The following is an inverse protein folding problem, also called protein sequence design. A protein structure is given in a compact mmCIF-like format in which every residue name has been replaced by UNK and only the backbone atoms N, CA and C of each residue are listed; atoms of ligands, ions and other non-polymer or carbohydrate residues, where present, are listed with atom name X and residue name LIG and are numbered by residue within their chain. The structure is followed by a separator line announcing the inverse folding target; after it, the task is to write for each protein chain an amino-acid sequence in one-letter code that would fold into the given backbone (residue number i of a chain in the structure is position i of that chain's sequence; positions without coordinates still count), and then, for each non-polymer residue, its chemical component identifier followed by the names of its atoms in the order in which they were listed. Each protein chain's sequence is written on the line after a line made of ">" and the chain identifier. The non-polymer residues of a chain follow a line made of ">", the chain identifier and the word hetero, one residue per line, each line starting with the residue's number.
data_IF_307609949101
#
_entry.id   IF_307609949101
#
_cell.length_a   1.000
_cell.length_b   1.000
_cell.length_c   1.000
_cell.angle_alpha   90.00
_cell.angle_beta   90.00
_cell.angle_gamma   90.00
#
_symmetry.space_group_name_H-M   'P 1'
#
loop_
_entity.id
_entity.type
_entity.pdbx_description
1 polymer ?
#
# COMPACT_ATOMS: atom_id res chain seq x y z
N UNK A 1 -9.42 43.94 -20.47
CA UNK A 1 -8.92 43.60 -19.04
C UNK A 1 -10.14 42.61 -18.42
N UNK A 2 -11.10 42.73 -18.18
CA UNK A 2 -12.22 41.38 -17.35
C UNK A 2 -12.34 40.68 -18.13
N UNK A 3 -12.01 40.82 -19.76
CA UNK A 3 -12.33 39.67 -20.57
C UNK A 3 -11.77 38.74 -20.47
N UNK A 4 -9.95 38.82 -20.03
CA UNK A 4 -8.71 38.45 -20.20
C UNK A 4 -8.52 37.75 -18.65
N UNK A 5 -8.84 38.54 -18.04
CA UNK A 5 -9.04 37.64 -16.78
C UNK A 5 -9.87 36.58 -16.26
N UNK A 6 -11.32 36.19 -17.16
CA UNK A 6 -12.06 35.39 -17.29
C UNK A 6 -11.64 34.42 -18.36
N UNK A 7 -10.46 34.43 -18.97
CA UNK A 7 -10.39 33.26 -20.08
C UNK A 7 -9.21 32.82 -19.34
N UNK A 8 -8.39 32.97 -18.71
CA UNK A 8 -7.59 32.74 -17.89
C UNK A 8 -7.90 32.18 -16.59
N UNK A 9 -8.98 32.29 -15.62
CA UNK A 9 -9.76 31.70 -14.88
C UNK A 9 -10.61 30.50 -15.46
N UNK A 10 -11.00 30.43 -16.68
CA UNK A 10 -10.96 28.82 -17.37
C UNK A 10 -10.25 27.86 -17.48
N UNK A 11 -8.67 28.36 -18.32
CA UNK A 11 -8.27 27.81 -18.05
C UNK A 11 -7.05 26.84 -17.31
N UNK A 12 -7.22 28.10 -16.13
CA UNK A 12 -6.63 27.50 -15.00
C UNK A 12 -7.98 26.20 -14.25
N UNK A 13 -8.93 25.98 -14.27
CA UNK A 13 -10.01 24.69 -14.18
C UNK A 13 -10.08 23.78 -15.23
N UNK A 14 -9.39 23.75 -16.49
CA UNK A 14 -8.72 23.06 -17.46
C UNK A 14 -7.92 21.87 -17.18
N UNK A 15 -6.99 21.96 -16.50
CA UNK A 15 -5.93 21.53 -16.11
C UNK A 15 -5.93 20.35 -15.23
N UNK A 16 -7.07 20.22 -14.72
CA UNK A 16 -7.53 18.80 -13.68
C UNK A 16 -7.66 17.40 -15.06
N UNK A 17 -6.46 16.79 -15.74
CA UNK A 17 -6.09 15.98 -16.12
C UNK A 17 -5.75 14.99 -14.43
N UNK A 18 -6.45 13.60 -14.41
CA UNK A 18 -6.35 13.24 -13.36
C UNK A 18 -5.38 12.74 -13.08
N UNK A 19 -4.34 12.96 -12.19
CA UNK A 19 -2.94 12.30 -12.03
C UNK A 19 -3.07 11.14 -11.79
N UNK A 20 -3.09 10.23 -12.14
CA UNK A 20 -3.18 8.88 -11.65
C UNK A 20 -1.99 8.42 -11.22
N UNK A 21 -1.17 9.11 -10.20
CA UNK A 21 0.01 9.20 -9.48
C UNK A 21 0.14 8.67 -8.14
N UNK A 22 1.10 8.43 -7.94
CA UNK A 22 0.88 8.69 -6.30
C UNK A 22 0.44 9.45 -5.54
N UNK A 23 0.61 10.64 -5.55
CA UNK A 23 -0.63 11.83 -4.62
C UNK A 23 -2.06 11.77 -4.64
N UNK A 24 -2.17 11.16 -6.38
CA UNK A 24 -3.82 11.07 -6.12
C UNK A 24 -4.59 9.55 -5.64
N UNK A 25 -3.13 8.86 -4.90
CA UNK A 25 -3.58 7.56 -4.36
C UNK A 25 -3.72 7.94 -2.87
N UNK A 26 -2.83 9.04 -2.41
CA UNK A 26 -2.43 9.40 -0.82
C UNK A 26 -3.59 10.64 -1.00
N UNK A 27 -3.84 11.32 -1.88
CA UNK A 27 -5.65 11.57 -1.53
C UNK A 27 -6.50 10.82 -1.04
N UNK A 28 -6.53 10.13 -2.19
CA UNK A 28 -8.20 9.26 -2.05
C UNK A 28 -7.72 8.33 -0.59
N UNK A 29 -6.37 7.94 -0.66
CA UNK A 29 -6.44 6.93 0.69
C UNK A 29 -6.51 8.32 2.22
N UNK A 30 -6.18 9.27 2.18
CA UNK A 30 -6.60 10.41 3.11
C UNK A 30 -8.02 11.17 3.63
N UNK A 31 -9.21 10.86 2.35
CA UNK A 31 -10.01 11.56 2.38
C UNK A 31 -10.50 9.95 3.05
N UNK A 32 -10.08 8.44 2.57
CA UNK A 32 -11.10 7.77 3.15
C UNK A 32 -10.45 7.47 4.66
N UNK A 33 -9.50 7.91 5.01
CA UNK A 33 -9.23 7.64 6.62
C UNK A 33 -9.31 8.75 7.44
N UNK A 34 -9.52 10.07 6.90
CA UNK A 34 -10.64 10.67 7.36
C UNK A 34 -11.80 10.49 7.94
N UNK A 35 -12.78 9.81 7.26
CA UNK A 35 -14.02 9.01 7.11
C UNK A 35 -13.88 8.67 7.81
N UNK A 36 -12.61 7.44 8.72
CA UNK A 36 -12.60 6.70 9.73
C UNK A 36 -12.92 7.50 11.27
N UNK A 37 -11.73 8.48 10.80
CA UNK A 37 -11.61 9.24 12.22
C UNK A 37 -13.00 9.82 12.53
N UNK A 38 -13.62 10.18 11.61
CA UNK A 38 -14.93 11.46 11.76
C UNK A 38 -16.09 10.09 12.63
N UNK A 39 -15.60 8.79 12.03
CA UNK A 39 -16.68 7.77 12.76
C UNK A 39 -15.94 7.10 13.90
N UNK A 40 -14.89 7.64 14.44
CA UNK A 40 -14.44 7.59 16.04
C UNK A 40 -13.47 6.00 15.80
N UNK A 41 -13.16 5.68 14.69
CA UNK A 41 -12.67 4.49 14.12
C UNK A 41 -10.70 5.17 14.26
N UNK A 42 -10.21 4.85 15.10
CA UNK A 42 -9.30 5.63 15.32
C UNK A 42 -7.63 4.65 15.33
N UNK A 43 -8.39 3.43 15.07
CA UNK A 43 -7.26 1.71 15.15
C UNK A 43 -7.58 1.36 13.64
N UNK A 44 -6.60 1.62 12.66
CA UNK A 44 -6.41 1.18 11.42
C UNK A 44 -5.26 1.02 11.17
N UNK A 45 -4.77 0.30 10.16
CA UNK A 45 -3.46 0.81 9.66
C UNK A 45 -3.44 0.59 7.53
N UNK A 46 -2.71 1.18 6.75
CA UNK A 46 -3.10 1.22 5.43
C UNK A 46 -1.48 0.43 5.30
N UNK A 47 -1.43 -0.29 3.88
CA UNK A 47 0.02 -0.43 3.06
C UNK A 47 -0.01 -0.28 1.88
N UNK A 48 0.29 0.59 1.17
CA UNK A 48 0.65 0.91 -0.03
C UNK A 48 1.88 -0.12 -0.80
N UNK A 49 1.53 -0.73 -1.78
CA UNK A 49 2.41 -2.08 -2.42
C UNK A 49 2.55 -1.13 -3.62
N UNK A 50 3.93 -1.42 -4.21
CA UNK A 50 4.02 -0.88 -5.49
C UNK A 50 5.57 -1.69 -5.97
N UNK A 51 5.42 -1.52 -7.03
CA UNK A 51 6.64 -1.89 -7.63
C UNK A 51 7.41 -0.80 -8.38
N UNK A 52 8.82 0.41 -8.44
CA UNK A 52 8.64 1.18 -9.32
C UNK A 52 9.17 1.21 -10.78
N UNK A 53 8.12 1.79 -11.91
CA UNK A 53 7.71 2.02 -12.96
C UNK A 53 7.21 0.88 -13.64
N UNK A 54 6.23 0.61 -12.79
CA UNK A 54 5.17 -0.65 -13.27
C UNK A 54 4.04 0.21 -13.66
N UNK A 55 3.34 0.09 -14.52
CA UNK A 55 2.02 0.91 -15.11
C UNK A 55 0.83 -0.33 -15.92
N UNK A 56 0.14 0.11 -15.03
CA UNK A 56 -1.27 -0.70 -15.35
C UNK A 56 -2.22 0.28 -15.85
N UNK A 57 -3.14 -0.50 -16.85
CA UNK A 57 -3.83 0.25 -17.60
C UNK A 57 -5.81 -0.77 -17.31
N UNK A 58 -6.36 0.03 -16.64
CA UNK A 58 -7.82 -0.25 -16.88
C UNK A 58 -9.11 0.30 -17.74
N UNK A 59 -9.38 -0.88 -18.28
CA UNK A 59 -11.06 -0.13 -18.76
C UNK A 59 -11.80 -0.19 -17.75
N UNK A 60 -12.10 1.07 -17.38
CA UNK A 60 -13.54 1.36 -17.16
C UNK A 60 -14.91 1.74 -17.66
N UNK A 61 -16.15 1.84 -17.71
CA UNK A 61 -17.48 1.90 -18.25
C UNK A 61 -17.43 3.26 -18.98
N UNK A 62 -16.87 4.58 -18.53
CA UNK A 62 -16.58 5.57 -19.75
C UNK A 62 -15.13 6.17 -20.08
N UNK A 63 -14.39 5.62 -19.25
CA UNK A 63 -12.67 5.72 -19.72
C UNK A 63 -11.47 4.89 -19.43
N UNK A 64 -10.59 5.14 -20.16
CA UNK A 64 -9.41 4.19 -19.91
C UNK A 64 -8.35 4.83 -18.61
N UNK A 65 -8.14 4.43 -17.68
CA UNK A 65 -7.53 4.75 -16.58
C UNK A 65 -6.52 3.87 -16.94
N UNK A 66 -4.97 4.79 -16.37
CA UNK A 66 -3.62 4.35 -16.89
C UNK A 66 -2.81 5.26 -15.68
N UNK A 67 -2.08 4.57 -15.24
CA UNK A 67 -1.14 4.69 -14.19
C UNK A 67 -0.22 5.61 -14.26
N UNK A 68 0.08 6.69 -13.29
CA UNK A 68 1.03 7.90 -13.80
C UNK A 68 2.73 6.82 -13.32
N UNK A 69 3.61 6.48 -14.24
CA UNK A 69 4.58 6.21 -14.02
C UNK A 69 5.20 5.05 -13.04
N UNK A 70 4.14 4.54 -11.76
CA UNK A 70 4.15 3.78 -10.93
C UNK A 70 2.27 3.36 -10.51
N UNK A 71 2.21 2.36 -10.73
CA UNK A 71 1.14 1.60 -9.90
C UNK A 71 0.77 1.11 -8.59
N UNK A 72 0.33 1.97 -7.61
CA UNK A 72 0.15 1.23 -6.48
C UNK A 72 -0.80 1.11 -5.70
N UNK A 73 -1.06 0.55 -5.00
CA UNK A 73 -2.27 -0.10 -4.64
C UNK A 73 -2.15 -0.21 -2.82
N UNK A 74 -3.13 0.34 -2.49
CA UNK A 74 -2.99 0.95 -0.84
C UNK A 74 -4.62 0.30 -0.43
N UNK A 75 -4.26 -0.56 0.39
CA UNK A 75 -5.18 -1.23 1.32
C UNK A 75 -4.88 -0.93 2.67
N UNK A 76 -6.59 -0.62 3.06
CA UNK A 76 -6.74 -0.15 4.43
C UNK A 76 -7.67 -1.20 5.32
N UNK A 77 -6.58 -1.35 6.51
CA UNK A 77 -7.68 -2.12 7.05
C UNK A 77 -8.31 -1.57 8.45
N UNK A 78 -9.44 -2.04 8.75
CA UNK A 78 -9.66 -1.40 10.49
C UNK A 78 -11.05 -2.52 10.97
N UNK A 79 -11.36 -2.05 12.17
CA UNK A 79 -12.57 -2.84 12.95
C UNK A 79 -13.68 -2.07 13.13
N UNK A 80 -14.62 -2.61 13.09
CA UNK A 80 -16.46 -1.65 13.20
C UNK A 80 -16.51 -2.61 14.27
N UNK A 81 -17.98 -2.53 14.59
CA UNK A 81 -18.83 -3.49 15.65
C UNK A 81 -19.36 -4.40 15.00
N UNK A 82 -19.55 -4.94 13.50
CA UNK A 82 -19.83 -5.83 12.84
C UNK A 82 -18.73 -6.60 12.68
N UNK A 83 -17.28 -6.37 13.01
CA UNK A 83 -15.99 -7.16 12.04
C UNK A 83 -14.82 -6.47 12.06
N UNK A 84 -13.84 -6.96 10.96
CA UNK A 84 -12.70 -6.45 10.55
C UNK A 84 -13.36 -6.12 9.04
N UNK A 85 -13.00 -5.28 8.41
CA UNK A 85 -12.90 -4.63 6.82
C UNK A 85 -12.07 -4.21 6.72
N UNK A 86 -12.20 -4.47 5.06
CA UNK A 86 -10.75 -3.78 4.17
C UNK A 86 -11.13 -3.19 3.18
N UNK A 87 -10.44 -2.32 2.91
CA UNK A 87 -10.83 -1.49 1.49
C UNK A 87 -9.48 -1.36 0.43
N UNK A 88 -9.40 -1.64 -0.95
CA UNK A 88 -8.20 -0.94 -2.14
C UNK A 88 -8.89 0.43 -2.60
N UNK A 89 -7.76 0.64 -2.59
CA UNK A 89 -7.40 2.47 -3.23
C UNK A 89 -6.22 1.88 -4.38
N UNK A 90 -6.53 2.55 -5.96
CA UNK A 90 -5.48 2.29 -6.27
C UNK A 90 -5.63 3.68 -7.53
N UNK A 91 -4.59 4.13 -8.13
CA UNK A 91 -4.10 5.32 -8.92
C UNK A 91 -5.98 5.36 -9.92
N UNK A 92 -6.68 4.21 -10.04
CA UNK A 92 -8.04 4.86 -10.92
C UNK A 92 -9.13 5.17 -9.95
N UNK A 93 -9.42 4.47 -8.62
CA UNK A 93 -10.71 4.26 -7.93
C UNK A 93 -10.67 4.07 -6.68
N UNK A 94 -11.40 4.28 -5.64
CA UNK A 94 -11.78 3.39 -4.53
C UNK A 94 -12.06 2.07 -4.88
N UNK A 95 -12.37 1.16 -3.88
CA UNK A 95 -13.06 -0.18 -3.95
C UNK A 95 -14.26 0.16 -2.97
N UNK A 96 -15.59 -0.33 -3.52
CA UNK A 96 -16.23 -0.99 -1.77
C UNK A 96 -15.39 -1.48 -0.53
N UNK A 97 -16.00 -1.66 0.44
CA UNK A 97 -15.29 -2.14 1.69
C UNK A 97 -15.93 -3.28 1.80
N UNK A 98 -14.74 -4.38 1.75
CA UNK A 98 -15.28 -5.83 2.03
C UNK A 98 -14.94 -6.23 3.63
N UNK A 99 -16.22 -6.86 4.03
CA UNK A 99 -16.22 -7.48 5.24
C UNK A 99 -15.00 -8.49 5.18
N UNK A 100 -14.22 -8.70 6.27
CA UNK A 100 -13.29 -9.83 6.02
C UNK A 100 -14.53 -10.96 7.11
N UNK A 101 -13.50 -12.30 6.47
CA UNK A 101 -14.49 -13.43 7.43
C UNK A 101 -14.34 -13.37 8.70
N UNK A 102 -13.18 -13.16 9.31
CA UNK A 102 -13.02 -13.39 11.02
C UNK A 102 -11.97 -11.78 11.51
N UNK A 103 -11.65 -11.70 12.26
CA UNK A 103 -11.47 -10.32 13.00
C UNK A 103 -9.34 -10.47 12.79
N UNK A 104 -9.00 -11.93 12.32
CA UNK A 104 -7.37 -12.42 12.77
C UNK A 104 -6.72 -11.03 12.33
N UNK A 105 -6.46 -10.70 11.15
CA UNK A 105 -6.12 -9.54 10.75
C UNK A 105 -5.54 -8.57 11.88
N UNK A 106 -6.58 -7.62 12.23
CA UNK A 106 -7.23 -6.47 12.61
C UNK A 106 -6.43 -7.44 14.39
N UNK A 107 -6.69 -7.67 14.76
CA UNK A 107 -6.35 -8.57 15.99
C UNK A 107 -4.57 -8.78 16.30
N UNK A 108 -3.85 -9.02 15.56
CA UNK A 108 -2.63 -9.06 15.11
C UNK A 108 -2.25 -7.93 15.49
N UNK A 109 -2.85 -7.37 14.54
CA UNK A 109 -2.29 -5.73 14.34
C UNK A 109 -2.31 -5.20 15.71
N UNK A 110 -3.43 -4.78 16.62
CA UNK A 110 -3.34 -3.92 17.57
C UNK A 110 -2.70 -4.93 18.59
N UNK A 111 -2.46 -6.28 18.85
CA UNK A 111 -1.75 -7.01 19.75
C UNK A 111 -0.35 -7.30 19.45
N UNK A 112 0.31 -6.40 18.29
CA UNK A 112 1.62 -6.48 18.29
C UNK A 112 1.95 -5.15 17.94
N UNK A 113 1.29 -4.26 18.31
CA UNK A 113 1.69 -2.48 17.98
C UNK A 113 3.22 -2.18 18.23
N UNK A 114 3.49 -2.48 19.58
CA UNK A 114 5.09 -2.03 19.99
C UNK A 114 5.64 -2.43 19.31
N UNK A 115 5.88 -4.18 18.88
CA UNK A 115 6.78 -4.39 18.30
C UNK A 115 6.53 -4.40 16.56
N UNK A 116 5.59 -3.94 16.17
CA UNK A 116 5.39 -3.34 15.48
C UNK A 116 6.00 -2.09 14.25
N UNK A 117 6.62 -1.44 15.69
CA UNK A 117 7.00 0.01 15.92
C UNK A 117 8.71 -0.01 15.50
N UNK A 118 8.96 -0.80 16.81
CA UNK A 118 10.61 -1.74 16.55
C UNK A 118 11.00 -2.33 16.26
N UNK A 119 10.36 -3.45 15.26
CA UNK A 119 11.19 -4.26 14.17
C UNK A 119 11.75 -3.59 13.24
N UNK A 120 12.67 -3.74 12.50
CA UNK A 120 13.69 -3.30 12.10
C UNK A 120 13.66 -5.13 10.79
N UNK A 121 13.76 -4.17 9.53
CA UNK A 121 14.01 -5.25 7.97
C UNK A 121 14.97 -4.84 8.16
N UNK A 122 16.33 -6.00 8.51
CA UNK A 122 17.49 -5.87 7.71
C UNK A 122 18.11 -6.43 6.44
N UNK A 123 18.47 -5.55 5.69
CA UNK A 123 19.07 -5.16 3.85
C UNK A 123 19.36 -6.47 3.18
N UNK A 124 18.99 -6.89 2.66
CA UNK A 124 19.73 -8.59 1.99
C UNK A 124 21.36 -8.28 2.15
N UNK A 125 21.55 -9.69 2.39
CA UNK A 125 22.77 -10.34 2.88
C UNK A 125 23.09 -11.01 2.18
N UNK A 126 23.61 -11.56 1.14
CA UNK A 126 24.57 -12.54 -0.02
C UNK A 126 25.43 -13.61 0.97
N UNK A 127 25.01 -14.31 1.05
CA UNK A 127 26.11 -15.93 1.91
C UNK A 127 27.07 -16.11 0.71
N UNK A 128 27.25 -15.59 -0.70
CA UNK A 128 28.24 -16.56 -1.39
C UNK A 128 29.09 -14.85 -2.04
N UNK A 129 29.08 -13.74 -0.89
CA UNK A 129 29.91 -12.85 -1.20
C UNK A 129 31.52 -13.47 -1.76
N UNK A 130 31.70 -12.83 -3.05
CA UNK A 130 32.84 -13.70 -4.02
C UNK A 130 34.22 -12.58 -3.55
N UNK A 131 33.64 -11.48 -3.04
CA UNK A 131 34.92 -10.49 -3.34
C UNK A 131 35.11 -9.90 -4.60
N UNK A 132 34.38 -10.16 -6.02
CA UNK A 132 34.59 -10.22 -7.27
C UNK A 132 33.53 -9.35 -7.72
N UNK A 133 33.51 -8.57 -9.01
CA UNK A 133 32.98 -7.76 -9.57
C UNK A 133 31.67 -8.69 -9.91
N UNK A 134 30.25 -9.31 -9.62
CA UNK A 134 28.97 -9.64 -10.52
C UNK A 134 28.36 -8.97 -11.36
N UNK A 135 27.73 -9.65 -12.05
CA UNK A 135 27.19 -9.01 -13.25
C UNK A 135 25.87 -8.17 -12.93
N UNK A 136 25.49 -6.90 -13.35
CA UNK A 136 24.22 -6.08 -13.24
C UNK A 136 22.74 -7.34 -13.26
N UNK A 137 22.66 -7.45 -12.12
CA UNK A 137 21.58 -7.94 -11.79
C UNK A 137 19.99 -7.55 -12.04
N UNK A 138 18.92 -8.24 -12.25
CA UNK A 138 17.55 -7.64 -12.38
C UNK A 138 17.42 -6.98 -11.31
N UNK A 139 17.01 -5.41 -11.50
CA UNK A 139 16.72 -4.84 -10.20
C UNK A 139 15.43 -5.09 -9.65
N UNK A 140 15.01 -4.96 -8.25
CA UNK A 140 13.98 -5.49 -7.62
C UNK A 140 12.95 -4.35 -6.95
N UNK A 141 12.56 -3.57 -7.64
CA UNK A 141 12.16 -2.45 -6.96
C UNK A 141 10.74 -2.51 -6.61
N UNK A 142 10.53 -3.32 -5.36
CA UNK A 142 9.08 -3.94 -4.83
C UNK A 142 9.09 -3.44 -3.67
N UNK A 143 8.38 -2.58 -3.15
CA UNK A 143 7.80 -1.82 -1.87
C UNK A 143 6.97 -2.44 -1.16
N UNK A 144 7.09 -2.31 0.16
CA UNK A 144 5.73 -2.46 1.15
C UNK A 144 6.07 -1.05 1.79
N UNK A 145 4.76 -0.04 2.29
CA UNK A 145 5.25 0.99 2.97
C UNK A 145 3.50 1.03 3.75
N UNK A 146 3.74 0.39 4.85
CA UNK A 146 2.64 0.30 6.16
C UNK A 146 3.02 1.97 6.90
N UNK A 147 1.57 2.31 7.02
CA UNK A 147 1.19 3.40 8.33
C UNK A 147 0.02 2.62 9.12
N UNK A 148 0.59 3.06 10.16
CA UNK A 148 -0.11 2.31 11.28
C UNK A 148 -0.21 3.25 12.10
N UNK A 149 -2.23 3.50 12.58
CA UNK A 149 -2.44 4.40 13.04
C UNK A 149 -3.35 4.04 14.62
N UNK A 150 -3.07 4.62 15.82
CA UNK A 150 -3.85 3.58 17.28
C UNK A 150 -3.82 4.71 18.00
N UNK A 151 -4.95 5.13 17.78
CA UNK A 151 -5.84 6.68 18.30
C UNK A 151 -5.37 7.93 17.91
N UNK A 152 -4.42 8.53 18.38
CA UNK A 152 -3.31 10.00 18.02
C UNK A 152 -1.99 9.37 17.34
N UNK A 153 -1.58 8.47 17.51
CA UNK A 153 -0.37 8.03 17.10
C UNK A 153 -0.13 7.41 16.30
N UNK A 154 0.32 7.99 14.99
CA UNK A 154 1.13 7.21 13.64
C UNK A 154 2.58 7.19 13.37
N UNK A 155 2.68 5.69 12.96
CA UNK A 155 4.05 5.44 12.99
C UNK A 155 4.06 4.63 11.44
N UNK A 156 5.40 4.57 10.87
CA UNK A 156 5.40 4.20 9.83
C UNK A 156 6.52 2.63 9.64
N UNK A 157 6.19 1.89 8.86
CA UNK A 157 7.39 0.96 8.12
C UNK A 157 7.32 0.87 6.80
N UNK A 158 8.69 0.49 6.08
CA UNK A 158 9.03 0.36 4.85
C UNK A 158 9.98 -0.57 4.44
N UNK A 159 9.79 -1.70 3.88
CA UNK A 159 11.21 -2.35 3.47
C UNK A 159 10.82 -2.63 1.58
N UNK A 160 11.62 -3.41 1.16
CA UNK A 160 11.75 -3.58 0.20
C UNK A 160 11.78 -5.21 -0.22
N UNK A 161 10.97 -5.77 -1.21
CA UNK A 161 10.66 -7.33 -1.48
C UNK A 161 12.21 -7.74 -1.69
N UNK A 162 13.04 -7.21 -1.88
CA UNK A 162 14.35 -8.02 -2.25
C UNK A 162 14.57 -8.28 -0.84
N UNK A 163 14.60 -8.00 0.32
CA UNK A 163 15.54 -7.88 1.75
C UNK A 163 14.81 -9.18 2.38
N UNK A 164 13.77 -9.33 1.89
CA UNK A 164 12.29 -10.68 2.51
C UNK A 164 12.87 -12.06 1.47
N UNK A 165 13.87 -11.74 0.61
CA UNK A 165 13.65 -12.91 -0.63
C UNK A 165 14.82 -13.58 -0.31
N UNK A 166 14.67 -15.04 -0.61
CA UNK A 166 15.91 -16.06 -1.20
C UNK A 166 16.19 -16.03 -2.60
N UNK A 167 15.47 -15.47 -3.80
CA UNK A 167 15.37 -15.78 -4.72
C UNK A 167 15.84 -14.82 -6.03
N UNK A 168 17.31 -14.58 -5.70
CA UNK A 168 18.10 -13.51 -6.40
C UNK A 168 19.65 -13.91 -6.42
N UNK A 169 20.28 -14.13 -5.02
CA UNK A 169 21.93 -14.15 -5.19
C UNK A 169 22.35 -15.51 -4.57
N UNK A 170 21.42 -16.26 -4.07
CA UNK A 170 21.70 -17.12 -3.30
C UNK A 170 21.00 -16.60 -1.79
N UNK A 171 21.37 -17.88 -0.94
CA UNK A 171 20.95 -17.53 0.55
C UNK A 171 20.97 -16.46 0.95
N UNK A 172 20.07 -15.20 1.52
CA UNK A 172 20.02 -14.14 2.71
C UNK A 172 19.92 -14.69 3.67
N UNK A 173 21.17 -14.67 4.16
CA UNK A 173 21.44 -14.69 5.64
C UNK A 173 21.09 -13.84 6.38
N UNK A 174 19.64 -12.79 6.12
CA UNK A 174 18.91 -11.85 6.52
C UNK A 174 17.41 -12.54 6.67
N UNK A 175 17.36 -13.22 5.92
CA UNK A 175 15.98 -14.43 5.66
C UNK A 175 15.05 -14.85 6.46
N UNK A 176 15.97 -15.27 7.61
CA UNK A 176 15.13 -16.48 9.03
C UNK A 176 14.82 -14.79 9.67
N UNK A 177 15.68 -14.02 9.57
CA UNK A 177 15.68 -13.24 11.00
C UNK A 177 14.66 -12.14 10.71
N UNK A 178 14.38 -11.44 9.18
CA UNK A 178 12.80 -10.84 8.51
C UNK A 178 12.14 -11.89 8.61
N UNK A 179 11.86 -12.71 7.97
CA UNK A 179 10.64 -13.46 8.05
C UNK A 179 9.96 -14.01 9.28
N UNK A 180 10.54 -14.01 10.79
CA UNK A 180 9.95 -13.82 11.92
C UNK A 180 9.35 -12.05 12.53
N UNK A 181 9.80 -10.95 11.27
CA UNK A 181 9.28 -9.47 12.15
C UNK A 181 7.42 -9.62 11.36
N UNK A 182 7.32 -8.79 12.85
CA UNK A 182 5.72 -8.63 12.77
C UNK A 182 5.16 -8.15 11.85
N UNK A 183 6.03 -7.24 11.10
CA UNK A 183 5.37 -6.48 10.16
C UNK A 183 5.39 -7.10 8.97
N UNK A 184 6.10 -8.31 8.77
CA UNK A 184 6.39 -9.47 7.80
C UNK A 184 5.01 -10.56 7.69
N UNK A 185 5.23 -11.28 8.88
CA UNK A 185 3.98 -11.83 9.38
C UNK A 185 2.91 -10.99 8.39
N UNK A 186 2.19 -10.05 9.06
CA UNK A 186 1.06 -9.38 9.03
C UNK A 186 0.83 -8.78 7.57
N UNK A 187 2.19 -8.56 6.69
CA UNK A 187 2.10 -8.73 5.23
C UNK A 187 1.44 -10.33 4.87
N UNK A 188 2.32 -11.02 4.71
CA UNK A 188 1.98 -12.33 4.45
C UNK A 188 0.18 -13.18 5.12
N UNK A 189 -0.25 -12.58 6.37
CA UNK A 189 -1.72 -12.66 6.68
C UNK A 189 -2.23 -11.59 5.87
N UNK A 190 -2.11 -10.46 5.41
CA UNK A 190 -2.71 -9.95 4.47
C UNK A 190 -3.25 -10.50 2.40
N UNK A 191 -1.85 -10.95 2.20
CA UNK A 191 -2.07 -11.97 1.43
C UNK A 191 -2.94 -13.04 1.32
N UNK A 192 -3.35 -13.47 2.88
CA UNK A 192 -3.93 -14.64 2.31
C UNK A 192 -5.51 -14.28 2.38
N UNK A 193 -5.42 -12.93 3.35
CA UNK A 193 -6.81 -12.62 2.87
C UNK A 193 -7.28 -11.62 1.73
N UNK A 194 -6.26 -11.51 0.66
CA UNK A 194 -6.56 -11.49 -0.30
C UNK A 194 -6.55 -11.90 -1.47
N UNK A 195 -6.11 -13.09 -1.11
CA UNK A 195 -6.51 -14.39 -2.59
C UNK A 195 -7.81 -14.69 -1.84
N UNK A 196 -8.58 -14.61 -0.82
CA UNK A 196 -9.78 -15.25 -0.95
C UNK A 196 -10.76 -13.93 -0.96
N UNK A 197 -10.64 -12.63 -0.90
CA UNK A 197 -11.46 -10.87 -0.78
C UNK A 197 -11.19 -10.55 -2.02
N UNK A 198 -10.24 -10.94 -2.67
CA UNK A 198 -10.03 -10.36 -3.80
C UNK A 198 -11.18 -9.48 -5.30
N UNK A 199 -12.15 -10.93 -5.40
CA UNK A 199 -13.02 -11.46 -6.43
C UNK A 199 -14.22 -10.03 -5.87
N UNK A 200 -14.05 -9.98 -4.73
CA UNK A 200 -15.54 -9.41 -3.69
C UNK A 200 -15.24 -7.97 -3.55
N UNK A 201 -13.60 -7.19 -3.91
CA UNK A 201 -13.54 -6.16 -4.05
C UNK A 201 -13.95 -5.53 -5.60
N UNK A 202 -14.91 -4.67 -5.13
CA UNK A 202 -15.46 -4.15 -6.58
C UNK A 202 -15.02 -2.80 -6.71
N UNK A 203 -14.60 -2.06 -7.95
CA UNK A 203 -14.57 -0.79 -8.04
C UNK A 203 -15.87 0.12 -7.90
N UNK A 204 -15.47 1.43 -7.34
CA UNK A 204 -16.64 2.64 -7.05
C UNK A 204 -15.73 3.32 -8.52
N UNK A 205 -17.02 2.90 -9.28
CA UNK A 205 -16.99 3.61 -10.89
C UNK A 205 -18.71 3.71 -11.35
#
# INVERSE_FOLDING_TARGET
>A
MKKIILLLAICFTGLGFGQNDEGYVDELTLEFTKKLTERNITNYYTVKRYCSGTIEMFKLPERICTSKGTYFEVYVVWKEEDGAFIKKIDNCSLYYSVPLSDNKLHEFFISNLTTLKSGEIKNYKSATYTGKPELRKKPQPCFRSFQFTNGETTFFKSYNLFDISNDSDGKNLNYEFNSQLKVVILDAMLDAVLAVSEEKMKRQI
#
